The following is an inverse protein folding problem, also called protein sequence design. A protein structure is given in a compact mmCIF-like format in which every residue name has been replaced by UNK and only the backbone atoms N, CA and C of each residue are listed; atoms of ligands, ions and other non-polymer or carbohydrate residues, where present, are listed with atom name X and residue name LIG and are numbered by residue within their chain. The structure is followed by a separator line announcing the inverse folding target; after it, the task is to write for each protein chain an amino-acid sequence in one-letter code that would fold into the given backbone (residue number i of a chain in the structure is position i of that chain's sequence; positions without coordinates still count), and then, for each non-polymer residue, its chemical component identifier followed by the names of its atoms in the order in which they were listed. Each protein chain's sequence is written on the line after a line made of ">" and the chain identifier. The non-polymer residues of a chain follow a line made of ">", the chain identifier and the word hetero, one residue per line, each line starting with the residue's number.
data_IF_619750672595
#
_entry.id   IF_619750672595
#
_cell.length_a   1.000
_cell.length_b   1.000
_cell.length_c   1.000
_cell.angle_alpha   90.00
_cell.angle_beta   90.00
_cell.angle_gamma   90.00
#
_symmetry.space_group_name_H-M   'P 1'
#
loop_
_entity.id
_entity.type
_entity.pdbx_description
1 polymer ?
#
# COMPACT_ATOMS: atom_id res chain seq x y z
N UNK A 1 2.27 20.41 -18.83
CA UNK A 1 1.15 19.49 -18.97
C UNK A 1 2.27 18.81 -17.92
N UNK A 2 2.11 18.15 -16.52
CA UNK A 2 2.58 17.30 -16.15
C UNK A 2 2.43 16.03 -16.96
N UNK A 3 4.11 14.79 -17.02
CA UNK A 3 3.71 14.36 -18.28
C UNK A 3 3.48 12.78 -17.25
N UNK A 4 3.41 11.24 -18.06
CA UNK A 4 2.62 10.36 -17.11
C UNK A 4 3.05 9.78 -16.03
N UNK A 5 1.87 9.60 -15.37
CA UNK A 5 2.58 8.90 -14.29
C UNK A 5 3.08 7.66 -13.98
N UNK A 6 3.74 6.56 -13.49
CA UNK A 6 3.81 5.68 -13.73
C UNK A 6 3.90 4.51 -12.59
N UNK A 7 3.51 3.41 -12.00
CA UNK A 7 3.77 2.58 -11.01
C UNK A 7 4.64 1.22 -11.95
N UNK A 8 5.93 1.45 -11.58
CA UNK A 8 6.77 0.91 -12.46
C UNK A 8 6.78 1.42 -13.80
N UNK A 9 6.20 0.04 -14.30
CA UNK A 9 5.76 0.45 -15.56
C UNK A 9 4.52 0.43 -16.61
N UNK A 10 3.74 0.65 -15.02
CA UNK A 10 2.48 0.43 -15.60
C UNK A 10 1.67 2.39 -15.46
N UNK A 11 1.09 2.50 -16.69
CA UNK A 11 0.40 4.27 -16.75
C UNK A 11 -0.36 3.82 -15.92
N UNK A 12 -0.27 5.14 -14.90
CA UNK A 12 -1.45 4.73 -13.51
C UNK A 12 -2.07 6.36 -13.62
N UNK A 13 -1.77 7.31 -14.50
CA UNK A 13 -2.50 8.87 -14.81
C UNK A 13 -3.71 9.18 -14.32
N UNK A 14 -4.63 8.40 -14.62
CA UNK A 14 -6.42 8.42 -14.43
C UNK A 14 -6.51 8.08 -12.75
N UNK A 15 -5.84 6.91 -12.54
CA UNK A 15 -6.08 6.34 -11.08
C UNK A 15 -5.23 7.48 -9.93
N UNK A 16 -4.23 8.57 -10.22
CA UNK A 16 -4.08 9.21 -9.06
C UNK A 16 -4.91 10.36 -8.82
N UNK A 17 -4.51 10.82 -7.30
CA UNK A 17 -5.89 11.42 -6.53
C UNK A 17 -4.83 12.33 -6.01
N UNK A 18 -3.46 12.46 -5.79
CA UNK A 18 -2.60 13.16 -5.05
C UNK A 18 -1.96 13.45 -5.80
N UNK A 19 -1.02 14.29 -5.83
CA UNK A 19 0.73 14.18 -6.00
C UNK A 19 1.27 15.57 -5.35
N UNK A 20 2.66 15.13 -4.80
CA UNK A 20 3.57 16.34 -4.04
C UNK A 20 5.12 16.68 -5.20
N UNK A 21 6.09 16.89 -4.45
CA UNK A 21 6.91 17.08 -5.58
C UNK A 21 7.51 15.59 -5.51
N UNK A 22 7.38 14.49 -4.58
CA UNK A 22 8.12 13.50 -4.99
C UNK A 22 7.28 11.83 -5.04
N UNK A 23 6.39 12.39 -4.86
CA UNK A 23 5.57 10.75 -3.94
C UNK A 23 3.76 11.37 -4.57
N UNK A 24 3.27 10.14 -4.81
CA UNK A 24 1.88 10.41 -5.88
C UNK A 24 1.12 9.67 -4.74
N UNK A 25 -0.56 9.90 -4.69
CA UNK A 25 -1.25 8.71 -4.18
C UNK A 25 -2.73 7.75 -5.29
N UNK A 26 -2.78 6.86 -5.09
CA UNK A 26 -3.25 6.17 -5.94
C UNK A 26 -4.33 5.40 -5.60
N UNK A 27 -5.34 5.13 -6.39
CA UNK A 27 -6.49 3.98 -5.63
C UNK A 27 -6.30 2.58 -6.51
N UNK A 28 -6.39 1.72 -5.28
CA UNK A 28 -6.11 0.23 -5.50
C UNK A 28 -6.62 -0.39 -6.40
N UNK A 29 -6.21 -1.42 -7.76
CA UNK A 29 -6.76 -1.85 -8.78
C UNK A 29 -7.69 -3.16 -8.10
N UNK A 30 -7.04 -3.83 -6.94
CA UNK A 30 -7.66 -5.18 -6.08
C UNK A 30 -7.80 -4.24 -4.89
N UNK A 31 -8.81 -3.70 -4.57
CA UNK A 31 -8.75 -3.57 -3.07
C UNK A 31 -9.11 -4.27 -1.87
N UNK A 32 -8.42 -4.35 -1.19
CA UNK A 32 -9.18 -5.35 0.12
C UNK A 32 -10.60 -4.95 0.62
N UNK A 33 -10.95 -3.62 0.74
CA UNK A 33 -12.08 -3.05 1.65
C UNK A 33 -11.77 -1.91 1.25
N UNK A 34 -13.20 -0.72 0.80
CA UNK A 34 -13.31 0.18 0.37
C UNK A 34 -12.29 1.15 1.04
N UNK A 35 -11.53 2.29 0.18
CA UNK A 35 -10.14 2.95 0.47
C UNK A 35 -9.21 2.87 0.63
N UNK A 36 -9.07 1.57 -0.08
CA UNK A 36 -8.07 0.54 0.04
C UNK A 36 -6.98 1.74 -0.85
N UNK A 37 -6.15 2.52 -0.49
CA UNK A 37 -5.09 3.27 -1.32
C UNK A 37 -3.82 3.25 -1.60
N UNK A 38 -3.02 3.02 -2.29
CA UNK A 38 -1.02 2.95 -2.12
C UNK A 38 -0.55 4.56 -2.05
N UNK A 39 0.41 4.93 -1.39
CA UNK A 39 1.35 5.91 -1.24
C UNK A 39 2.69 5.09 -2.39
N UNK A 40 3.22 5.98 -3.19
CA UNK A 40 4.55 5.40 -4.24
C UNK A 40 5.05 7.07 -4.66
N UNK A 41 6.16 6.41 -4.65
CA UNK A 41 7.68 7.51 -4.99
C UNK A 41 7.19 7.68 -6.10
N UNK A 42 7.61 9.07 -7.11
CA UNK A 42 7.28 9.49 -8.48
C UNK A 42 8.59 9.02 -9.20
N UNK A 43 9.82 8.30 -8.70
CA UNK A 43 11.02 7.54 -8.94
C UNK A 43 10.81 6.06 -9.39
N UNK A 44 10.94 5.43 -9.90
CA UNK A 44 10.08 4.11 -10.27
C UNK A 44 11.34 3.22 -10.36
N UNK A 45 12.28 3.81 -10.01
CA UNK A 45 13.73 3.08 -9.37
C UNK A 45 14.17 2.58 -8.20
N UNK A 46 12.90 3.11 -7.26
CA UNK A 46 13.05 3.43 -5.95
C UNK A 46 11.97 1.87 -5.89
N UNK A 47 12.87 0.85 -5.10
CA UNK A 47 12.68 -0.70 -5.05
C UNK A 47 11.98 -0.89 -3.94
N UNK A 48 12.66 -0.22 -2.91
CA UNK A 48 12.86 -0.55 -1.52
C UNK A 48 12.71 0.90 -0.57
N UNK A 49 12.55 0.83 0.30
CA UNK A 49 11.90 2.11 1.36
C UNK A 49 13.56 2.55 1.55
N UNK A 50 15.04 1.44 1.68
CA UNK A 50 16.16 2.37 1.88
C UNK A 50 16.46 2.75 -0.09
N UNK A 51 15.51 3.16 -0.96
CA UNK A 51 16.14 3.40 -2.14
C UNK A 51 16.12 5.33 -1.94
N UNK A 52 15.11 5.17 -1.30
CA UNK A 52 14.48 6.44 -0.64
C UNK A 52 15.68 7.70 -0.55
N UNK A 53 15.70 8.94 -1.65
CA UNK A 53 16.89 9.79 -0.46
C UNK A 53 16.33 10.64 -0.03
N UNK A 54 17.05 11.33 1.04
CA UNK A 54 16.35 11.96 2.39
C UNK A 54 15.44 13.16 1.95
N UNK A 55 15.04 13.61 1.00
CA UNK A 55 14.33 14.78 0.48
C UNK A 55 12.97 14.09 0.17
N UNK A 56 13.39 12.70 -0.66
CA UNK A 56 11.97 11.66 -1.35
C UNK A 56 11.63 11.37 0.08
N UNK A 57 12.13 10.88 1.01
CA UNK A 57 12.05 10.33 2.12
C UNK A 57 10.67 11.07 2.97
N UNK A 58 11.43 12.44 3.28
CA UNK A 58 10.76 13.74 3.88
C UNK A 58 9.21 13.56 3.25
N UNK A 59 9.47 14.01 1.54
CA UNK A 59 7.91 14.00 1.37
C UNK A 59 7.01 12.75 1.09
N UNK A 60 7.14 11.73 1.07
CA UNK A 60 7.03 10.63 1.07
C UNK A 60 6.29 10.38 2.51
N UNK A 61 6.69 10.33 3.67
CA UNK A 61 6.11 10.49 4.63
C UNK A 61 5.50 11.49 5.30
N UNK A 62 5.36 12.50 5.19
CA UNK A 62 4.53 14.06 5.03
C UNK A 62 2.77 13.25 4.25
N UNK A 63 3.45 13.02 2.82
CA UNK A 63 2.14 12.46 1.97
C UNK A 63 1.46 11.35 2.45
N UNK A 64 2.21 10.41 2.92
CA UNK A 64 1.64 9.38 3.61
C UNK A 64 0.76 9.90 5.04
N UNK A 65 1.24 11.24 5.86
CA UNK A 65 0.75 11.38 6.95
C UNK A 65 -0.46 11.81 6.56
N UNK A 66 -0.38 12.52 5.57
CA UNK A 66 -1.63 13.56 4.90
C UNK A 66 -2.80 12.68 4.78
N UNK A 67 -2.34 11.72 3.51
CA UNK A 67 -3.54 10.88 3.35
C UNK A 67 -3.96 9.63 4.47
N UNK A 68 -3.36 9.44 5.10
CA UNK A 68 -3.53 8.78 6.21
C UNK A 68 -4.94 9.40 6.86
N UNK A 69 -4.46 10.38 7.41
CA UNK A 69 -5.61 11.47 7.80
C UNK A 69 -6.71 11.82 7.30
N UNK A 70 -6.59 11.99 5.93
CA UNK A 70 -7.96 12.40 5.12
C UNK A 70 -8.83 11.00 4.43
N UNK A 71 -7.96 9.50 4.42
CA UNK A 71 -8.80 8.49 4.38
C UNK A 71 -9.53 8.04 5.54
N UNK A 72 -9.22 8.47 6.94
CA UNK A 72 -9.76 8.60 8.31
C UNK A 72 -10.91 9.15 8.37
N UNK A 73 -10.88 10.30 7.93
CA UNK A 73 -11.79 11.64 7.94
C UNK A 73 -12.93 10.66 6.95
N UNK A 74 -12.43 10.74 5.39
CA UNK A 74 -13.87 10.41 4.79
C UNK A 74 -14.54 9.06 4.35
N UNK A 75 -13.50 8.48 4.94
CA UNK A 75 -14.34 7.06 4.82
C UNK A 75 -14.91 7.03 6.77
N UNK A 76 -14.46 7.76 7.75
CA UNK A 76 -15.02 7.67 8.56
C UNK A 76 -14.77 6.29 9.44
N UNK A 77 -13.64 6.34 8.77
CA UNK A 77 -12.59 4.89 9.81
C UNK A 77 -12.16 5.14 11.40
N UNK A 78 -12.57 3.73 11.78
CA UNK A 78 -11.78 3.59 13.58
C UNK A 78 -10.20 4.06 13.19
N UNK A 79 -9.78 3.17 12.64
CA UNK A 79 -8.22 2.58 12.77
C UNK A 79 -7.89 2.52 11.07
N UNK A 80 -6.42 2.20 11.38
CA UNK A 80 -5.78 2.35 9.58
C UNK A 80 -5.10 1.00 9.56
N UNK A 81 -4.83 0.18 8.79
CA UNK A 81 -3.47 -0.75 8.42
C UNK A 81 -2.39 0.05 7.77
N UNK A 82 -1.48 0.52 8.08
CA UNK A 82 -0.48 1.19 7.23
C UNK A 82 0.27 -0.19 7.40
N UNK A 83 0.80 -0.54 5.59
CA UNK A 83 1.65 -1.58 5.41
C UNK A 83 3.12 -1.16 4.35
N UNK A 84 3.71 -1.48 4.46
CA UNK A 84 4.99 -1.96 3.26
C UNK A 84 5.36 -3.14 3.08
N UNK A 85 5.27 -2.97 1.96
CA UNK A 85 5.82 -5.14 1.92
C UNK A 85 6.94 -4.53 1.28
N UNK A 86 8.19 -4.65 1.89
CA UNK A 86 9.86 -4.40 1.79
C UNK A 86 10.33 -5.29 1.33
N UNK A 87 10.26 -5.56 -0.15
CA UNK A 87 10.92 -6.90 -0.59
C UNK A 87 9.83 -8.15 -1.03
N UNK A 88 10.29 -9.27 -2.08
CA UNK A 88 9.63 -10.00 -2.72
C UNK A 88 8.82 -10.97 -1.41
N UNK A 89 9.98 -11.13 -0.59
CA UNK A 89 9.68 -12.11 0.85
C UNK A 89 8.46 -11.24 1.73
N UNK A 90 8.21 -9.81 1.93
CA UNK A 90 7.44 -9.72 2.39
C UNK A 90 6.28 -9.58 2.10
N UNK A 91 5.70 -9.79 0.84
CA UNK A 91 4.68 -10.19 -0.40
C UNK A 91 4.86 -8.60 -1.53
N UNK A 92 5.80 -7.87 -1.80
CA UNK A 92 5.87 -7.41 -2.97
C UNK A 92 5.62 -7.65 -4.22
N UNK A 93 4.62 -7.31 -4.87
CA UNK A 93 4.52 -8.16 -6.58
C UNK A 93 4.82 -6.91 -7.48
N UNK A 94 4.51 -5.87 -7.23
CA UNK A 94 5.42 -4.28 -8.27
C UNK A 94 6.58 -4.30 -7.56
N UNK A 95 7.69 -4.10 -7.85
CA UNK A 95 8.95 -3.83 -7.93
C UNK A 95 9.00 -2.54 -7.84
N UNK A 96 8.50 -1.73 -7.03
CA UNK A 96 8.40 -0.16 -6.80
C UNK A 96 7.67 -0.23 -4.84
N UNK A 97 8.54 0.88 -4.78
CA UNK A 97 8.06 1.04 -3.39
C UNK A 97 6.50 1.42 -3.34
N UNK A 98 5.85 0.82 -2.32
CA UNK A 98 4.48 1.25 -1.98
C UNK A 98 3.80 1.10 -0.51
N UNK A 99 3.34 1.86 -0.30
CA UNK A 99 2.65 1.92 1.15
C UNK A 99 0.85 1.72 1.05
N UNK A 100 0.64 0.87 1.72
CA UNK A 100 -1.06 0.47 1.74
C UNK A 100 -1.74 0.86 2.48
N UNK A 101 -2.45 2.22 2.80
CA UNK A 101 -3.41 2.57 3.53
C UNK A 101 -5.09 1.38 3.41
N UNK A 102 -5.40 0.76 4.32
CA UNK A 102 -6.56 0.19 4.54
C UNK A 102 -7.28 0.46 5.86
N UNK A 103 -8.38 1.26 5.32
CA UNK A 103 -9.52 1.24 6.31
C UNK A 103 -9.74 -0.10 7.50
N UNK A 104 -9.94 0.28 8.46
CA UNK A 104 -10.83 -0.07 9.41
C UNK A 104 -11.58 0.06 10.30
N UNK A 105 -12.70 -1.05 10.57
CA UNK A 105 -14.01 -0.57 11.27
C UNK A 105 -13.85 -1.53 12.81
N UNK A 106 -14.41 -0.95 13.93
CA UNK A 106 -14.59 -1.81 15.08
C UNK A 106 -15.29 -2.89 14.73
N UNK A 107 -16.16 -2.82 13.81
CA UNK A 107 -17.13 -4.19 12.98
C UNK A 107 -16.11 -4.88 12.05
N UNK A 108 -16.07 -6.49 12.86
CA UNK A 108 -15.05 -7.73 11.90
C UNK A 108 -13.45 -6.89 11.86
N UNK A 109 -13.24 -6.29 13.50
CA UNK A 109 -11.79 -6.01 13.89
C UNK A 109 -11.20 -7.49 13.70
N UNK A 110 -9.96 -7.94 14.00
CA UNK A 110 -9.07 -9.36 13.87
C UNK A 110 -8.70 -9.02 15.41
N UNK A 111 -8.29 -8.10 15.78
CA UNK A 111 -7.71 -7.20 16.83
C UNK A 111 -6.82 -8.20 17.32
N UNK A 112 -6.29 -8.62 18.49
CA UNK A 112 -5.24 -9.50 19.11
C UNK A 112 -4.88 -11.00 18.61
N UNK A 113 -6.20 -11.29 18.08
CA UNK A 113 -6.10 -12.88 17.16
C UNK A 113 -4.67 -12.66 16.37
N UNK A 114 -4.17 -11.30 15.81
CA UNK A 114 -2.87 -11.74 15.14
C UNK A 114 -1.69 -12.15 15.79
N UNK A 115 -1.43 -11.88 17.22
CA UNK A 115 -0.79 -11.95 18.09
C UNK A 115 -0.53 -13.83 18.66
N UNK A 116 -2.15 -14.24 18.55
CA UNK A 116 -2.31 -15.47 18.61
C UNK A 116 -1.43 -16.63 17.38
N UNK A 117 -1.52 -15.48 16.22
CA UNK A 117 -1.16 -16.47 15.19
C UNK A 117 0.15 -16.24 15.11
N UNK A 118 1.32 -15.12 15.97
CA UNK A 118 2.27 -14.80 15.75
C UNK A 118 3.14 -15.50 16.93
N UNK A 119 2.76 -15.71 18.13
CA UNK A 119 2.99 -16.05 19.38
C UNK A 119 3.03 -17.96 19.10
N UNK A 120 2.94 -18.81 17.94
CA UNK A 120 3.96 -19.77 17.28
C UNK A 120 4.94 -19.48 16.92
N UNK A 121 5.55 -18.37 17.08
CA UNK A 121 6.77 -18.30 16.24
C UNK A 121 7.92 -17.98 16.51
N UNK A 122 7.59 -17.80 18.02
CA UNK A 122 8.54 -17.47 19.17
C UNK A 122 9.44 -18.62 19.54
N UNK A 123 9.44 -19.67 18.77
CA UNK A 123 10.58 -20.68 20.01
C UNK A 123 11.64 -21.38 18.66
N UNK A 124 11.60 -20.85 17.44
CA UNK A 124 12.60 -21.30 16.34
C UNK A 124 13.76 -20.40 16.40
N UNK A 125 15.19 -20.78 16.25
CA UNK A 125 16.27 -19.60 16.03
C UNK A 125 15.92 -19.06 14.23
N UNK A 126 16.42 -18.21 13.95
CA UNK A 126 16.43 -17.25 12.92
C UNK A 126 17.25 -18.22 12.25
N UNK A 127 18.27 -19.28 12.12
CA UNK A 127 19.00 -19.79 11.42
C UNK A 127 17.87 -21.09 10.72
N UNK A 128 17.28 -21.62 11.82
CA UNK A 128 16.48 -22.70 11.32
C UNK A 128 15.24 -22.24 10.51
N UNK A 129 15.25 -21.33 10.55
CA UNK A 129 13.70 -20.30 9.89
C UNK A 129 14.59 -20.02 8.45
N UNK A 130 15.57 -19.48 8.13
CA UNK A 130 16.13 -19.29 7.12
C UNK A 130 16.49 -20.59 6.35
N UNK A 131 16.57 -21.48 7.16
CA UNK A 131 17.18 -22.78 6.41
C UNK A 131 16.12 -23.42 5.71
N UNK A 132 14.80 -23.26 6.81
CA UNK A 132 13.31 -24.32 6.22
C UNK A 132 13.31 -23.24 4.41
N UNK A 133 12.98 -21.72 5.02
CA UNK A 133 12.47 -21.13 3.67
C UNK A 133 13.17 -21.64 2.67
N UNK A 134 15.04 -21.84 2.71
CA UNK A 134 15.42 -22.20 1.41
C UNK A 134 14.93 -23.67 1.31
N UNK A 135 14.79 -24.78 2.08
CA UNK A 135 14.20 -26.01 1.87
C UNK A 135 13.03 -25.78 0.77
N UNK A 136 12.20 -24.97 0.70
CA UNK A 136 11.11 -25.33 0.69
C UNK A 136 10.75 -24.24 -1.22
N UNK A 137 12.33 -24.21 -1.35
CA UNK A 137 12.25 -23.37 -2.79
C UNK A 137 13.02 -21.63 -2.70
N UNK A 138 12.85 -21.25 -1.72
CA UNK A 138 12.92 -20.19 -1.30
C UNK A 138 12.07 -18.91 -2.03
N UNK A 139 12.25 -18.25 -2.56
CA UNK A 139 11.28 -17.39 -3.58
C UNK A 139 10.26 -17.62 -4.52
N UNK A 140 10.75 -19.01 -5.33
CA UNK A 140 10.10 -19.60 -6.09
C UNK A 140 8.88 -20.09 -5.32
N UNK A 141 9.52 -21.38 -4.25
CA UNK A 141 8.42 -21.85 -3.42
C UNK A 141 7.17 -21.07 -3.18
N UNK A 142 7.10 -19.80 -2.33
CA UNK A 142 6.37 -19.02 -2.20
C UNK A 142 5.35 -18.74 -2.52
N UNK A 143 5.49 -18.59 -4.44
CA UNK A 143 4.30 -18.79 -5.18
C UNK A 143 3.22 -20.03 -4.89
N UNK A 144 3.48 -21.01 -4.51
CA UNK A 144 2.95 -22.22 -3.71
C UNK A 144 2.15 -21.88 -3.26
N UNK A 145 2.44 -21.37 -2.02
CA UNK A 145 2.10 -20.67 -0.33
C UNK A 145 1.32 -19.50 -0.33
N UNK A 146 1.42 -18.47 -1.40
CA UNK A 146 0.20 -17.47 -1.54
C UNK A 146 -1.07 -17.84 -1.80
N UNK A 147 -1.95 -17.34 -1.25
CA UNK A 147 -3.25 -17.35 -1.43
C UNK A 147 -3.66 -16.67 -3.22
N UNK A 148 -4.04 -17.60 -3.89
CA UNK A 148 -3.65 -16.89 -5.24
C UNK A 148 -5.15 -15.66 -5.39
N UNK A 149 -4.24 -14.69 -5.96
CA UNK A 149 -4.46 -12.99 -6.49
C UNK A 149 -6.03 -13.48 -7.59
N UNK A 150 -6.38 -14.47 -7.55
CA UNK A 150 -7.06 -14.60 -8.48
C UNK A 150 -8.63 -14.89 -8.04
N UNK A 151 -8.93 -14.85 -6.67
CA UNK A 151 -10.03 -14.62 -5.73
C UNK A 151 -10.51 -13.11 -5.69
N UNK A 152 -9.69 -12.54 -6.23
CA UNK A 152 -9.67 -10.59 -6.13
C UNK A 152 -10.47 -9.95 -7.50
N UNK A 153 -11.61 -9.60 -7.49
CA UNK A 153 -12.16 -8.99 -8.69
C UNK A 153 -11.39 -8.02 -9.20
N UNK A 154 -10.60 -7.73 -10.58
CA UNK A 154 -9.74 -6.23 -10.64
C UNK A 154 -11.24 -5.04 -10.83
N UNK A 155 -11.02 -4.02 -10.38
CA UNK A 155 -11.84 -3.30 -11.11
C UNK A 155 -11.49 -2.56 -12.37
N UNK A 156 -12.18 -2.38 -12.87
CA UNK A 156 -12.65 -1.13 -14.51
C UNK A 156 -11.71 0.08 -14.20
N UNK A 157 -10.96 0.25 -15.19
CA UNK A 157 -10.03 1.82 -15.12
C UNK A 157 -11.28 2.75 -15.17
N UNK A 158 -12.10 2.85 -15.52
CA UNK A 158 -13.69 3.77 -15.49
C UNK A 158 -13.76 4.04 -14.21
N UNK A 159 -14.21 2.90 -13.50
CA UNK A 159 -14.40 3.06 -11.90
C UNK A 159 -13.36 3.23 -10.94
N UNK A 160 -12.29 3.11 -11.49
CA UNK A 160 -10.83 3.70 -10.49
C UNK A 160 -10.77 5.17 -10.84
N UNK A 161 -10.74 5.10 -12.28
CA UNK A 161 -10.67 7.02 -12.67
C UNK A 161 -11.86 8.05 -11.79
N UNK A 162 -13.26 7.39 -11.77
CA UNK A 162 -13.91 8.16 -10.60
C UNK A 162 -13.94 8.02 -9.30
N UNK A 163 -13.12 7.01 -9.13
CA UNK A 163 -13.04 7.36 -7.61
C UNK A 163 -11.86 7.78 -7.04
N UNK A 164 -11.14 8.14 -8.09
CA UNK A 164 -9.68 9.03 -7.83
C UNK A 164 -10.61 10.23 -8.56
N UNK A 165 -11.04 10.71 -9.21
CA UNK A 165 -11.54 12.20 -9.19
C UNK A 165 -12.47 12.69 -7.81
N UNK A 166 -12.91 11.54 -7.47
CA UNK A 166 -13.91 11.97 -6.41
C UNK A 166 -13.34 12.39 -4.61
N UNK A 167 -12.23 11.27 -4.52
CA UNK A 167 -10.84 11.36 -3.18
C UNK A 167 -10.16 12.95 -3.65
N UNK A 168 -9.61 13.49 -4.63
CA UNK A 168 -9.24 14.54 -4.96
C UNK A 168 -9.79 15.97 -4.75
N UNK A 169 -11.12 15.68 -5.48
CA UNK A 169 -12.29 16.56 -4.55
C UNK A 169 -12.03 16.48 -3.08
N UNK A 170 -12.65 15.32 -2.25
CA UNK A 170 -12.54 15.38 -1.01
C UNK A 170 -11.75 15.39 -0.29
N UNK A 171 -10.40 15.70 -0.65
CA UNK A 171 -9.15 15.89 -0.06
C UNK A 171 -8.35 17.26 -0.45
N UNK A 172 -8.83 17.84 -1.52
CA UNK A 172 -9.15 19.63 -1.38
C UNK A 172 -10.25 20.17 -0.34
N UNK A 173 -11.21 19.22 -0.10
CA UNK A 173 -12.23 20.21 0.72
C UNK A 173 -11.57 19.89 2.13
N UNK A 174 -10.83 18.72 2.57
CA UNK A 174 -10.48 18.03 3.50
C UNK A 174 -9.17 18.87 4.22
N UNK A 175 -8.29 19.89 3.24
CA UNK A 175 -6.95 20.23 3.42
C UNK A 175 -7.54 21.80 3.92
N UNK A 176 -8.93 22.52 3.54
CA UNK A 176 -9.26 23.58 4.07
C UNK A 176 -9.75 23.46 4.70
N UNK A 177 -10.74 22.38 5.82
CA UNK A 177 -11.25 22.41 6.71
C UNK A 177 -10.45 21.76 7.93
N UNK A 178 -9.44 21.84 7.93
CA UNK A 178 -8.50 21.42 8.17
C UNK A 178 -6.92 21.91 8.71
N UNK A 179 -6.96 23.61 7.67
CA UNK A 179 -6.07 24.30 7.93
C UNK A 179 -6.48 25.42 8.92
#
# INVERSE_FOLDING_TARGET
>A
MSGPIYFYKYVVTPQVFFKSKYTYALVNLKPLVPGHVLIVPLRTQVVRLSDLTPDESTDYFNTLQLIQKFISWHFKADSLNIAIQDGPEAGQTVPHLHTHIIPRYRTNNIGDQIYDKLDDWRFQSWDERRSEYLAIGGREGRKKLAKPDDQRIARSQEEMAQEAMELERQLAEFTVTSA
#
